data_IF_350069126943
#
_entry.id   IF_350069126943
#
_cell.length_a   1.000
_cell.length_b   1.000
_cell.length_c   1.000
_cell.angle_alpha   90.00
_cell.angle_beta   90.00
_cell.angle_gamma   90.00
#
_symmetry.space_group_name_H-M   'P 1'
#
loop_
_entity.id
_entity.type
_entity.pdbx_description
1 polymer ?
#
# COMPACT_ATOMS: atom_id res chain seq x y z
N UNK A 1 -4.51 -75.33 5.67
CA UNK A 1 -3.76 -75.98 7.13
C UNK A 1 -2.24 -76.55 6.82
N UNK A 2 -1.58 -75.93 7.62
CA UNK A 2 -0.77 -76.08 8.62
C UNK A 2 0.37 -76.75 7.99
N UNK A 3 1.72 -76.18 8.91
CA UNK A 3 2.02 -75.42 9.95
C UNK A 3 3.67 -74.68 9.54
N UNK A 4 3.99 -73.83 9.72
CA UNK A 4 4.77 -73.34 10.70
C UNK A 4 5.94 -74.00 11.24
N UNK A 5 7.10 -73.69 11.17
CA UNK A 5 8.08 -74.06 12.39
C UNK A 5 8.93 -72.59 13.24
N UNK A 6 8.35 -72.34 14.48
CA UNK A 6 8.68 -71.40 15.04
C UNK A 6 9.94 -71.83 15.79
N UNK A 7 11.33 -70.66 15.50
CA UNK A 7 12.33 -70.66 16.40
C UNK A 7 12.01 -69.82 17.42
N UNK A 8 12.13 -69.91 18.71
CA UNK A 8 11.80 -69.14 19.98
C UNK A 8 13.57 -69.60 20.18
N UNK A 9 14.25 -68.39 20.36
CA UNK A 9 14.51 -68.01 21.93
C UNK A 9 14.98 -66.28 22.41
N UNK A 10 14.34 -66.62 23.90
CA UNK A 10 14.93 -65.42 24.85
C UNK A 10 15.36 -63.95 24.55
N UNK A 11 14.22 -63.09 24.56
CA UNK A 11 14.11 -61.46 24.81
C UNK A 11 14.75 -60.61 23.06
N UNK A 12 14.11 -60.81 21.92
CA UNK A 12 13.58 -59.94 20.93
C UNK A 12 12.23 -59.13 20.57
N UNK A 13 13.03 -58.03 21.09
CA UNK A 13 11.77 -57.15 21.12
C UNK A 13 11.43 -57.03 19.27
N UNK A 14 10.37 -57.31 18.64
CA UNK A 14 10.62 -57.11 16.76
C UNK A 14 10.48 -55.65 16.61
N UNK A 15 11.45 -54.72 16.50
CA UNK A 15 11.90 -53.53 16.54
C UNK A 15 10.88 -53.50 14.83
N UNK A 16 9.22 -53.35 14.64
CA UNK A 16 9.36 -52.70 13.14
C UNK A 16 10.18 -51.39 13.23
N UNK A 17 11.21 -51.17 12.29
CA UNK A 17 10.95 -49.83 11.69
C UNK A 17 9.72 -49.56 11.11
N UNK A 18 9.22 -48.77 11.72
CA UNK A 18 7.78 -47.94 11.03
C UNK A 18 9.07 -46.54 10.42
N UNK A 19 9.35 -46.34 8.95
CA UNK A 19 9.34 -45.32 8.43
C UNK A 19 8.14 -44.39 8.90
N UNK A 20 8.76 -44.09 10.05
CA UNK A 20 7.71 -42.60 9.62
C UNK A 20 8.20 -41.93 9.02
N UNK A 21 7.77 -41.39 8.28
CA UNK A 21 7.79 -40.44 6.89
C UNK A 21 7.90 -39.19 7.74
N UNK A 22 9.57 -38.95 7.74
CA UNK A 22 9.82 -37.41 8.67
C UNK A 22 9.21 -36.49 7.45
N UNK A 23 7.75 -35.54 8.06
CA UNK A 23 7.38 -34.63 7.49
C UNK A 23 8.21 -33.58 7.44
N UNK A 24 9.70 -33.37 6.93
CA UNK A 24 10.06 -32.36 6.71
C UNK A 24 9.40 -30.97 6.70
N UNK A 25 9.29 -30.33 7.65
CA UNK A 25 8.94 -29.02 7.60
C UNK A 25 8.90 -28.05 5.91
N UNK A 26 8.32 -28.45 4.77
CA UNK A 26 8.68 -27.76 3.37
C UNK A 26 9.44 -26.76 4.53
N UNK A 27 11.12 -26.46 3.91
CA UNK A 27 11.18 -24.66 4.27
C UNK A 27 11.03 -24.33 2.67
N UNK A 28 9.53 -23.38 2.68
CA UNK A 28 9.93 -22.66 1.75
C UNK A 28 10.87 -21.57 1.95
N UNK A 29 11.79 -21.92 0.48
CA UNK A 29 12.93 -20.98 0.38
C UNK A 29 12.12 -19.39 0.29
N UNK A 30 12.81 -18.43 0.37
CA UNK A 30 12.33 -17.27 0.28
C UNK A 30 12.29 -16.44 -0.90
N UNK A 31 10.98 -16.08 -1.76
CA UNK A 31 11.24 -15.76 -2.72
C UNK A 31 11.67 -14.17 -3.20
N UNK A 32 12.63 -14.11 -3.64
CA UNK A 32 13.21 -12.66 -4.15
C UNK A 32 12.64 -12.19 -5.30
N UNK A 33 12.43 -10.96 -5.30
CA UNK A 33 12.19 -10.10 -6.65
C UNK A 33 13.29 -9.08 -6.98
N UNK A 34 13.54 -8.89 -7.86
CA UNK A 34 14.75 -7.98 -8.76
C UNK A 34 13.77 -7.40 -10.17
N UNK A 35 14.03 -5.82 -10.00
CA UNK A 35 13.69 -5.36 -11.14
C UNK A 35 14.48 -4.65 -11.53
N UNK A 36 14.60 -4.59 -12.90
CA UNK A 36 15.51 -3.46 -14.12
C UNK A 36 14.86 -2.57 -14.81
N UNK A 37 15.16 -1.94 -14.80
CA UNK A 37 14.71 -0.87 -16.28
C UNK A 37 15.32 -0.44 -17.50
N UNK A 38 14.86 -0.82 -18.34
CA UNK A 38 15.37 -0.78 -19.79
C UNK A 38 14.63 0.44 -20.64
N UNK A 39 14.90 1.82 -20.58
CA UNK A 39 14.30 2.63 -20.94
C UNK A 39 12.79 2.80 -20.64
N UNK A 40 11.58 2.58 -21.51
CA UNK A 40 10.65 2.56 -21.03
C UNK A 40 9.83 0.63 -20.57
N UNK A 41 11.22 -0.19 -20.66
CA UNK A 41 10.66 -1.38 -20.56
C UNK A 41 10.95 -1.71 -18.86
N UNK A 42 10.09 -2.39 -18.36
CA UNK A 42 10.35 -2.53 -16.74
C UNK A 42 10.40 -4.12 -16.68
N UNK A 43 11.72 -4.75 -16.63
CA UNK A 43 11.44 -6.40 -15.77
C UNK A 43 11.66 -6.68 -14.60
N UNK A 44 11.22 -7.76 -13.71
CA UNK A 44 10.96 -8.19 -12.84
C UNK A 44 11.37 -9.58 -12.72
N UNK A 45 12.21 -9.91 -12.07
CA UNK A 45 12.77 -11.37 -11.90
C UNK A 45 12.45 -12.17 -10.51
N UNK A 46 12.23 -13.40 -10.23
CA UNK A 46 11.23 -13.74 -9.29
C UNK A 46 12.42 -15.08 -9.18
N UNK A 47 12.96 -14.88 -7.97
CA UNK A 47 14.22 -16.16 -7.92
C UNK A 47 13.84 -16.85 -5.93
N UNK A 48 14.29 -18.75 -6.23
CA UNK A 48 13.50 -19.08 -5.05
C UNK A 48 15.06 -19.63 -5.03
N UNK A 49 15.14 -20.20 -3.95
CA UNK A 49 16.69 -20.93 -3.79
C UNK A 49 17.70 -20.70 -4.83
N UNK A 50 17.66 -18.85 -5.11
CA UNK A 50 18.78 -18.56 -6.27
C UNK A 50 18.55 -19.13 -8.07
N UNK A 51 17.30 -19.55 -7.73
CA UNK A 51 16.86 -20.56 -9.44
C UNK A 51 15.80 -19.11 -9.59
N UNK A 52 16.06 -18.66 -11.13
CA UNK A 52 14.59 -17.92 -11.48
C UNK A 52 13.64 -19.27 -12.01
N UNK A 53 12.15 -18.16 -11.30
CA UNK A 53 11.22 -19.20 -11.16
C UNK A 53 10.11 -18.12 -11.74
N UNK A 54 10.24 -17.13 -12.24
CA UNK A 54 9.58 -16.55 -12.83
C UNK A 54 10.00 -15.34 -13.45
N UNK A 55 9.05 -14.29 -14.43
CA UNK A 55 9.53 -13.21 -15.15
C UNK A 55 8.35 -12.14 -15.39
N UNK A 56 8.22 -11.01 -15.11
CA UNK A 56 7.21 -10.25 -15.51
C UNK A 56 8.19 -8.85 -16.68
N UNK A 57 7.63 -8.93 -17.93
CA UNK A 57 7.99 -8.00 -18.71
C UNK A 57 6.73 -6.76 -18.96
N UNK A 58 6.99 -5.42 -18.11
CA UNK A 58 6.13 -4.30 -18.20
C UNK A 58 6.85 -3.13 -18.94
N UNK A 59 5.43 -3.41 -20.52
CA UNK A 59 5.71 -2.28 -21.60
C UNK A 59 5.46 -0.73 -21.33
N UNK A 60 6.16 0.24 -22.14
CA UNK A 60 6.12 1.61 -21.91
C UNK A 60 4.54 1.53 -21.92
N UNK A 61 3.30 1.01 -22.13
CA UNK A 61 2.38 1.26 -21.79
C UNK A 61 1.32 0.50 -20.90
N UNK A 62 1.85 -0.29 -20.01
CA UNK A 62 1.75 -0.96 -18.65
C UNK A 62 1.47 -2.09 -19.19
N UNK A 63 1.49 -2.63 -20.35
CA UNK A 63 1.03 -4.10 -20.70
C UNK A 63 2.06 -5.39 -20.15
N UNK A 64 1.61 -6.43 -19.05
CA UNK A 64 2.28 -7.36 -18.49
C UNK A 64 2.64 -8.60 -19.54
N UNK A 65 3.35 -9.01 -19.68
CA UNK A 65 3.79 -10.26 -19.55
C UNK A 65 4.17 -11.08 -18.63
N UNK A 66 3.83 -12.46 -18.37
CA UNK A 66 4.46 -13.06 -17.41
C UNK A 66 4.94 -14.33 -17.79
N UNK A 67 6.23 -14.91 -17.64
CA UNK A 67 6.51 -16.45 -17.41
C UNK A 67 6.66 -16.56 -16.36
N UNK A 68 6.42 -18.28 -16.02
CA UNK A 68 6.70 -18.98 -14.71
C UNK A 68 5.51 -18.89 -14.07
N UNK A 69 6.06 -19.33 -12.45
CA UNK A 69 5.04 -18.80 -11.31
C UNK A 69 5.32 -18.06 -10.14
N UNK A 70 4.77 -17.06 -10.62
CA UNK A 70 5.20 -16.21 -8.64
C UNK A 70 3.89 -16.81 -8.01
N UNK A 71 4.62 -18.15 -6.39
CA UNK A 71 3.89 -18.53 -5.74
C UNK A 71 3.24 -18.06 -4.69
N UNK A 72 2.07 -18.31 -3.99
CA UNK A 72 1.66 -17.60 -2.81
C UNK A 72 2.68 -17.50 -1.59
N UNK A 73 2.42 -16.27 -1.11
CA UNK A 73 3.28 -16.49 0.16
C UNK A 73 3.93 -14.55 -0.34
N UNK A 74 4.87 -14.18 0.49
CA UNK A 74 5.76 -13.26 0.69
C UNK A 74 6.51 -13.58 0.00
N UNK A 75 6.78 -12.20 -1.28
CA UNK A 75 7.90 -11.63 -2.00
C UNK A 75 8.36 -10.46 -1.21
N UNK A 76 9.93 -11.02 -1.12
CA UNK A 76 10.51 -10.03 -0.86
C UNK A 76 11.74 -9.19 -2.19
N UNK A 77 12.24 -7.87 -2.12
CA UNK A 77 13.46 -7.24 -2.26
C UNK A 77 13.70 -6.34 -1.90
N UNK A 78 15.13 -6.56 -2.07
CA UNK A 78 16.21 -5.81 -1.47
C UNK A 78 17.33 -4.65 -2.56
N UNK A 79 17.29 -3.83 -1.56
CA UNK A 79 18.65 -2.74 -2.24
C UNK A 79 19.92 -3.12 -2.32
N UNK A 80 20.59 -2.94 -3.18
CA UNK A 80 22.14 -3.20 -4.07
C UNK A 80 22.78 -3.55 -2.40
N UNK A 81 22.66 -2.85 -1.48
CA UNK A 81 23.52 -2.41 -0.38
C UNK A 81 23.00 -3.56 0.38
N UNK A 82 21.88 -4.92 -0.17
CA UNK A 82 21.43 -5.58 0.84
C UNK A 82 20.14 -5.49 1.87
N UNK A 83 19.62 -4.36 1.91
CA UNK A 83 18.74 -3.80 3.04
C UNK A 83 17.37 -4.05 2.30
N UNK A 84 16.37 -4.72 3.12
CA UNK A 84 14.99 -5.08 2.88
C UNK A 84 14.61 -3.75 2.23
N UNK A 85 13.92 -3.48 1.10
CA UNK A 85 13.29 -1.99 0.59
C UNK A 85 11.68 -2.48 0.36
N UNK A 86 11.71 -4.12 -0.13
CA UNK A 86 9.65 -3.84 0.24
C UNK A 86 9.58 -5.77 0.50
N UNK A 87 8.28 -5.69 0.97
CA UNK A 87 7.59 -6.95 1.04
C UNK A 87 6.01 -6.88 0.58
N UNK A 88 5.63 -8.05 -0.11
CA UNK A 88 4.47 -7.90 -0.96
C UNK A 88 3.84 -9.83 -0.92
N UNK A 89 2.78 -9.89 -0.69
CA UNK A 89 2.17 -10.95 -0.27
C UNK A 89 1.60 -11.36 -1.99
N UNK A 90 1.63 -12.62 -2.31
CA UNK A 90 1.14 -12.80 -3.60
C UNK A 90 -0.29 -13.95 -3.43
N UNK A 91 -0.92 -14.16 -4.15
CA UNK A 91 -1.81 -14.94 -4.42
C UNK A 91 -2.37 -15.22 -5.43
N UNK A 92 -2.53 -16.44 -6.38
CA UNK A 92 -2.31 -16.92 -7.57
C UNK A 92 -1.49 -16.16 -8.71
N UNK A 93 -0.36 -15.69 -8.48
CA UNK A 93 0.35 -14.94 -9.10
C UNK A 93 -0.07 -13.40 -8.97
N UNK A 94 -0.68 -12.64 -8.44
CA UNK A 94 -1.57 -11.36 -8.26
C UNK A 94 -1.24 -10.84 -6.72
N UNK A 95 -0.54 -9.70 -6.76
CA UNK A 95 -0.43 -8.92 -5.62
C UNK A 95 -1.74 -9.05 -4.59
N UNK A 96 -1.75 -9.07 -3.36
CA UNK A 96 -3.13 -9.76 -2.15
C UNK A 96 -2.77 -9.19 -1.08
N UNK A 97 -3.09 -8.18 -0.14
CA UNK A 97 -3.28 -8.10 1.02
C UNK A 97 -2.01 -6.76 1.26
N UNK A 98 -1.20 -6.65 2.26
CA UNK A 98 -0.78 -5.43 2.83
C UNK A 98 0.91 -5.38 1.88
N UNK A 99 1.20 -4.86 1.07
CA UNK A 99 2.51 -4.31 0.88
C UNK A 99 3.15 -3.35 1.29
N UNK A 100 4.50 -3.38 1.97
CA UNK A 100 5.22 -2.35 2.71
C UNK A 100 6.68 -2.34 1.98
N UNK A 101 7.02 -1.02 1.71
CA UNK A 101 8.07 -0.29 1.01
C UNK A 101 8.35 0.05 2.65
N UNK A 102 10.33 -0.22 2.64
CA UNK A 102 10.74 0.70 3.94
C UNK A 102 11.90 1.94 3.44
N UNK A 103 12.01 3.09 3.86
CA UNK A 103 13.28 3.19 4.00
C UNK A 103 14.51 2.88 3.93
N UNK A 104 15.68 3.54 4.10
CA UNK A 104 16.79 3.16 4.36
C UNK A 104 17.34 2.60 5.84
N UNK A 105 16.52 3.47 6.56
CA UNK A 105 16.56 3.18 8.21
C UNK A 105 15.89 1.61 8.62
N UNK A 106 15.20 1.31 7.54
CA UNK A 106 14.37 -0.09 7.67
C UNK A 106 13.17 0.34 8.53
N UNK A 107 12.71 1.15 8.99
CA UNK A 107 11.54 2.47 9.06
C UNK A 107 10.47 1.91 8.35
N UNK A 108 9.18 1.46 8.76
CA UNK A 108 8.30 1.43 7.17
C UNK A 108 8.37 2.98 6.66
N UNK A 109 8.24 2.97 5.05
CA UNK A 109 7.75 3.96 4.21
C UNK A 109 6.09 3.68 3.90
N UNK A 110 5.90 2.90 3.64
CA UNK A 110 4.70 2.74 2.82
C UNK A 110 3.56 0.98 3.25
N UNK A 111 2.62 1.39 3.77
CA UNK A 111 1.60 0.13 3.49
C UNK A 111 0.10 0.42 2.68
N UNK A 112 0.71 -0.44 1.78
CA UNK A 112 -0.32 -0.21 0.67
C UNK A 112 -1.35 -1.78 0.57
N UNK A 113 -2.76 -1.39 0.82
CA UNK A 113 -3.59 -2.72 0.88
C UNK A 113 -3.70 -3.00 -0.75
N UNK A 114 -3.24 -4.05 -1.46
CA UNK A 114 -4.10 -4.73 -2.90
C UNK A 114 -4.59 -5.91 -2.65
N UNK A 115 -5.98 -5.83 -3.53
CA UNK A 115 -6.90 -7.33 -3.66
C UNK A 115 -6.59 -7.40 -5.42
N UNK A 116 -6.24 -8.71 -5.87
CA UNK A 116 -6.18 -8.67 -7.14
C UNK A 116 -5.26 -8.47 -8.20
N UNK A 117 -4.18 -7.72 -7.48
CA UNK A 117 -3.32 -6.67 -8.16
C UNK A 117 -3.75 -5.32 -8.13
N UNK A 118 -4.61 -4.83 -7.86
CA UNK A 118 -5.07 -3.56 -7.38
C UNK A 118 -5.24 -2.35 -6.05
N UNK A 119 -4.74 -1.93 -5.86
CA UNK A 119 -5.33 -0.96 -4.40
C UNK A 119 -6.76 -1.50 -4.36
N UNK A 120 -6.73 -2.02 -2.75
CA UNK A 120 -8.09 -1.62 -2.87
C UNK A 120 -7.85 -1.62 -1.13
N UNK A 121 -8.56 -0.24 -0.41
CA UNK A 121 -8.57 -0.40 1.08
C UNK A 121 -7.32 0.53 1.11
N UNK A 122 -6.61 0.76 2.58
CA UNK A 122 -6.11 2.03 3.01
C UNK A 122 -4.74 1.72 2.31
N UNK A 123 -4.29 2.65 1.71
CA UNK A 123 -3.02 3.02 1.95
C UNK A 123 -2.39 4.09 2.73
N UNK A 124 -1.20 3.71 3.60
CA UNK A 124 -0.47 4.78 4.69
C UNK A 124 0.83 5.26 4.31
N UNK A 125 0.92 6.26 3.91
CA UNK A 125 2.53 6.56 4.02
C UNK A 125 3.03 7.20 5.54
N UNK A 126 4.24 6.90 5.35
CA UNK A 126 4.94 7.28 6.82
C UNK A 126 6.22 8.15 6.60
N UNK A 127 6.54 9.02 7.15
CA UNK A 127 7.25 9.88 7.52
C UNK A 127 8.77 8.90 7.96
N UNK A 128 9.87 9.52 7.96
CA UNK A 128 11.25 8.49 8.49
C UNK A 128 11.30 8.69 9.83
N UNK A 129 10.18 9.70 10.38
CA UNK A 129 10.79 9.44 12.29
C UNK A 129 9.47 7.77 12.69
N UNK A 130 8.46 7.25 11.36
CA UNK A 130 7.77 6.45 11.39
C UNK A 130 6.26 7.04 11.57
N UNK A 131 6.28 8.33 12.00
CA UNK A 131 4.91 9.09 12.33
C UNK A 131 4.15 8.95 10.80
N UNK A 132 2.63 9.30 11.15
CA UNK A 132 1.79 8.75 9.76
C UNK A 132 1.75 10.25 9.10
N UNK A 133 1.72 10.10 7.57
CA UNK A 133 2.11 11.30 6.83
C UNK A 133 0.58 11.19 5.95
N UNK A 134 0.53 10.31 4.79
CA UNK A 134 -0.89 10.32 4.50
C UNK A 134 -1.81 8.75 4.79
N UNK A 135 -3.16 9.36 4.57
CA UNK A 135 -3.87 8.17 5.01
C UNK A 135 -4.95 8.22 3.85
N UNK A 136 -4.78 7.29 2.10
CA UNK A 136 -5.42 7.44 1.60
C UNK A 136 -6.66 6.25 1.25
N UNK A 137 -7.35 6.25 1.07
CA UNK A 137 -8.51 5.50 0.08
C UNK A 137 -8.83 4.91 -1.33
N UNK A 138 -8.90 3.40 -1.26
CA UNK A 138 -8.63 2.62 -2.56
C UNK A 138 -9.46 2.01 -2.67
N UNK A 139 -10.44 1.71 -3.89
CA UNK A 139 -11.61 1.21 -4.22
C UNK A 139 -11.19 0.88 -5.74
N UNK A 140 -10.94 -0.66 -5.74
CA UNK A 140 -10.38 -1.58 -7.64
C UNK A 140 -9.34 -0.14 -8.07
N UNK A 141 -8.57 0.02 -7.30
CA UNK A 141 -7.63 0.84 -8.05
C UNK A 141 -7.91 1.92 -8.01
N UNK A 142 -8.80 2.84 -7.57
CA UNK A 142 -9.36 4.34 -7.84
C UNK A 142 -9.30 4.66 -6.35
N UNK A 143 -9.08 6.20 -6.14
CA UNK A 143 -9.66 6.87 -5.11
C UNK A 143 -10.72 6.89 -4.63
N UNK A 144 -11.10 6.81 -3.36
CA UNK A 144 -12.76 6.63 -3.21
C UNK A 144 -13.12 6.63 -1.34
N UNK A 145 -13.66 8.04 -1.47
CA UNK A 145 -13.44 8.27 0.31
C UNK A 145 -12.57 9.30 0.60
N UNK A 146 -12.61 9.30 1.89
CA UNK A 146 -11.90 10.40 2.65
C UNK A 146 -10.24 9.99 2.51
N UNK A 147 -9.29 11.25 2.23
CA UNK A 147 -8.32 10.85 2.35
C UNK A 147 -7.70 11.99 3.15
N UNK A 148 -6.98 11.78 4.11
CA UNK A 148 -5.63 12.72 4.99
C UNK A 148 -4.16 12.79 4.60
N UNK A 149 -3.49 13.87 5.14
CA UNK A 149 -2.65 14.20 4.66
C UNK A 149 -2.17 14.74 6.42
N UNK A 150 -0.86 14.84 7.31
CA UNK A 150 -0.60 15.20 8.39
C UNK A 150 0.78 15.39 8.39
N UNK A 151 1.18 16.69 9.35
CA UNK A 151 1.98 17.43 8.99
C UNK A 151 3.13 16.43 9.80
N UNK A 152 4.46 16.47 10.22
CA UNK A 152 5.49 15.74 11.18
C UNK A 152 5.21 15.76 12.69
N UNK A 153 4.57 16.72 13.00
CA UNK A 153 4.22 17.11 14.36
C UNK A 153 2.80 16.14 14.45
N UNK A 154 2.27 15.56 13.45
CA UNK A 154 1.23 14.42 14.07
C UNK A 154 -0.20 15.49 13.46
N UNK A 155 -0.11 16.56 13.17
CA UNK A 155 -1.52 17.30 13.37
C UNK A 155 -1.78 17.10 11.54
N UNK A 156 -3.12 17.20 11.38
CA UNK A 156 -4.00 16.70 10.65
C UNK A 156 -3.07 17.76 9.65
N UNK A 157 -3.20 18.01 8.24
CA UNK A 157 -2.61 19.14 7.32
C UNK A 157 -3.90 19.33 6.29
N UNK A 158 -4.45 18.16 5.64
CA UNK A 158 -5.62 18.46 4.73
C UNK A 158 -5.95 17.12 5.03
N UNK A 159 -7.77 17.42 4.69
CA UNK A 159 -8.98 16.12 4.79
C UNK A 159 -9.52 16.55 3.11
N UNK A 160 -9.56 15.39 2.50
CA UNK A 160 -10.04 15.57 0.94
C UNK A 160 -11.16 14.27 1.00
N UNK A 161 -12.24 14.40 -0.11
CA UNK A 161 -13.15 13.71 -0.13
C UNK A 161 -12.82 13.25 -1.67
N UNK A 162 -12.75 11.68 -1.88
CA UNK A 162 -12.81 11.43 -3.67
C UNK A 162 -13.71 10.33 -4.28
N UNK A 163 -14.05 10.54 -5.12
CA UNK A 163 -15.29 9.12 -5.68
C UNK A 163 -15.26 9.11 -7.33
N UNK A 164 -14.47 8.47 -7.28
CA UNK A 164 -13.77 7.46 -8.62
C UNK A 164 -12.72 8.54 -9.50
N UNK A 165 -11.88 8.79 -8.39
CA UNK A 165 -10.44 9.52 -8.59
C UNK A 165 -10.96 11.16 -8.51
N UNK A 166 -12.07 11.51 -8.93
CA UNK A 166 -11.98 12.85 -8.97
C UNK A 166 -12.20 13.51 -7.73
N UNK A 167 -12.24 14.46 -6.89
CA UNK A 167 -12.53 15.66 -5.76
C UNK A 167 -13.68 15.56 -5.82
N UNK A 168 -14.60 15.39 -5.06
CA UNK A 168 -16.23 14.97 -4.68
C UNK A 168 -16.42 14.95 -3.06
N UNK A 169 -16.92 16.10 -2.98
CA UNK A 169 -16.74 16.33 -1.38
C UNK A 169 -16.40 17.63 -0.72
N UNK A 170 -16.22 17.65 0.28
CA UNK A 170 -15.38 18.85 1.12
C UNK A 170 -13.78 18.41 0.86
N UNK A 171 -13.63 19.81 1.11
CA UNK A 171 -12.35 20.16 0.79
C UNK A 171 -11.95 20.65 2.24
N UNK A 172 -10.43 20.01 2.54
CA UNK A 172 -10.30 21.26 3.89
C UNK A 172 -8.75 20.84 4.01
N UNK A 173 -8.30 22.33 4.40
CA UNK A 173 -6.81 22.66 4.94
C UNK A 173 -6.50 23.16 6.27
N UNK A 174 -5.47 22.59 7.04
CA UNK A 174 -5.34 23.41 8.17
C UNK A 174 -4.24 23.75 8.81
N UNK A 175 -3.78 25.01 9.50
CA UNK A 175 -2.40 25.03 9.71
C UNK A 175 -1.72 24.30 11.11
N UNK A 176 -0.61 24.42 10.93
CA UNK A 176 0.02 23.58 12.09
C UNK A 176 -0.41 23.57 13.23
N UNK A 177 -1.21 25.30 13.67
CA UNK A 177 -1.95 25.23 15.15
C UNK A 177 -3.05 24.11 15.11
N UNK A 178 -3.37 23.67 14.29
CA UNK A 178 -4.83 22.59 14.22
C UNK A 178 -6.24 24.10 13.76
N UNK A 179 -5.55 25.15 13.41
CA UNK A 179 -7.02 25.87 13.17
C UNK A 179 -7.40 25.75 11.55
N UNK A 180 -8.41 25.79 11.12
CA UNK A 180 -8.84 25.61 9.51
C UNK A 180 -8.06 27.03 8.64
N UNK A 181 -7.30 26.60 7.81
CA UNK A 181 -6.87 27.31 6.88
C UNK A 181 -7.84 27.49 5.69
N UNK A 182 -8.30 26.97 5.22
CA UNK A 182 -9.32 26.82 3.90
C UNK A 182 -10.53 25.57 4.36
N UNK A 183 -11.80 26.03 3.86
CA UNK A 183 -13.16 25.02 3.55
C UNK A 183 -13.67 25.34 2.44
N UNK A 184 -14.02 24.11 1.51
CA UNK A 184 -14.11 24.15 0.12
C UNK A 184 -14.99 23.00 -0.16
N UNK A 185 -15.64 22.90 -1.63
CA UNK A 185 -16.98 22.07 -1.70
C UNK A 185 -16.33 21.52 -3.15
N UNK A 186 -16.51 20.07 -3.58
CA UNK A 186 -15.95 20.22 -4.92
C UNK A 186 -17.28 18.68 -5.32
N UNK A 187 -17.44 19.41 -6.41
CA UNK A 187 -18.07 18.28 -7.42
C UNK A 187 -17.59 18.21 -9.04
N UNK A 188 -17.23 16.88 -8.82
CA UNK A 188 -16.50 16.05 -10.25
C UNK A 188 -15.60 16.75 -10.74
N UNK A 189 -14.67 17.27 -9.11
CA UNK A 189 -13.52 17.86 -9.89
C UNK A 189 -13.35 19.18 -9.70
N UNK A 190 -14.36 19.67 -9.22
CA UNK A 190 -14.65 20.95 -9.86
C UNK A 190 -14.96 22.01 -8.38
N UNK A 191 -14.68 22.97 -7.78
CA UNK A 191 -15.73 23.96 -6.76
C UNK A 191 -16.77 24.05 -7.28
N UNK A 192 -17.51 23.49 -6.18
CA UNK A 192 -19.09 24.09 -6.72
C UNK A 192 -19.66 24.37 -5.04
N UNK A 193 -20.01 25.62 -4.93
CA UNK A 193 -20.06 25.69 -3.55
C UNK A 193 -19.81 27.24 -2.79
N UNK A 194 -19.65 27.42 -1.54
CA UNK A 194 -18.36 28.30 -0.73
C UNK A 194 -17.50 27.78 -0.54
N UNK A 195 -15.87 28.54 -0.72
CA UNK A 195 -14.97 28.42 -0.69
C UNK A 195 -14.57 29.55 0.58
N UNK A 196 -14.08 29.27 1.53
CA UNK A 196 -13.46 29.84 2.45
C UNK A 196 -12.38 29.30 3.14
N UNK A 197 -11.38 30.95 2.98
CA UNK A 197 -10.15 31.00 3.35
C UNK A 197 -9.75 32.11 4.78
N UNK A 198 -9.37 31.38 6.06
CA UNK A 198 -9.33 31.53 7.14
C UNK A 198 -7.44 32.12 7.42
N UNK A 199 -7.44 33.30 8.25
CA UNK A 199 -6.33 33.88 8.91
C UNK A 199 -6.00 32.66 9.86
N UNK A 200 -4.68 32.88 10.47
CA UNK A 200 -4.22 31.73 11.75
C UNK A 200 -4.38 32.28 12.94
N UNK A 201 -5.18 33.68 12.83
CA UNK A 201 -5.83 33.92 14.02
C UNK A 201 -7.73 33.38 14.25
N UNK A 202 -8.19 32.59 12.69
CA UNK A 202 -9.10 31.93 13.29
C UNK A 202 -10.46 32.47 11.76
N UNK A 203 -9.82 34.07 11.94
CA UNK A 203 -10.98 34.97 11.48
C UNK A 203 -11.17 34.95 10.28
N UNK A 204 -12.21 34.84 9.19
CA UNK A 204 -12.25 34.52 8.03
C UNK A 204 -11.46 35.54 7.22
N UNK A 205 -10.96 35.54 6.24
CA UNK A 205 -10.15 36.39 4.98
C UNK A 205 -10.66 36.26 4.10
N UNK A 206 -11.34 35.01 3.46
CA UNK A 206 -12.06 35.25 2.13
C UNK A 206 -13.29 34.62 2.34
N UNK A 207 -14.18 34.75 1.58
CA UNK A 207 -16.06 33.99 1.56
C UNK A 207 -15.89 34.01 -0.25
N UNK A 208 -15.51 33.27 -1.00
CA UNK A 208 -15.80 33.25 -2.51
C UNK A 208 -17.01 31.81 -2.68
N UNK A 209 -17.85 31.77 -3.58
CA UNK A 209 -19.21 31.32 -3.91
C UNK A 209 -18.23 31.00 -5.59
N UNK A 210 -18.23 29.62 -6.14
CA UNK A 210 -18.47 28.71 -7.24
C UNK A 210 -19.86 28.18 -7.70
N UNK A 211 -19.72 28.32 -8.89
CA UNK A 211 -20.55 26.96 -9.92
C UNK A 211 -19.76 26.71 -10.55
N UNK A 212 -19.62 25.28 -10.69
CA UNK A 212 -18.57 24.43 -11.55
C UNK A 212 -17.39 25.03 -12.20
N UNK A 213 -16.72 24.95 -11.26
CA UNK A 213 -15.37 25.96 -11.22
C UNK A 213 -15.24 27.50 -11.03
N UNK A 214 -16.55 27.98 -11.62
CA UNK A 214 -16.21 29.54 -12.01
C UNK A 214 -16.54 30.36 -10.90
N UNK A 215 -15.86 31.41 -10.53
CA UNK A 215 -16.14 31.96 -8.72
C UNK A 215 -16.95 32.96 -9.26
N UNK A 216 -18.28 33.01 -8.84
CA UNK A 216 -19.41 34.11 -9.48
C UNK A 216 -19.79 34.94 -8.36
N UNK A 217 -18.65 35.08 -7.21
CA UNK A 217 -18.82 35.96 -6.22
C UNK A 217 -17.46 35.49 -5.12
N UNK A 218 -16.90 37.23 -4.78
CA UNK A 218 -15.87 36.85 -4.06
C UNK A 218 -16.37 38.17 -2.74
N UNK A 219 -15.80 37.43 -1.49
CA UNK A 219 -15.84 38.76 -0.30
C UNK A 219 -14.33 38.85 0.32
N UNK A 220 -13.52 39.87 0.77
CA UNK A 220 -12.46 40.00 0.92
C UNK A 220 -13.23 40.41 2.71
N UNK A 221 -12.21 39.86 3.81
CA UNK A 221 -12.67 40.07 4.91
C UNK A 221 -10.86 40.82 5.95
N UNK A 222 -10.73 42.01 6.44
CA UNK A 222 -9.76 41.84 7.22
C UNK A 222 -9.21 41.49 8.05
N UNK A 223 -8.28 40.90 9.18
CA UNK A 223 -7.61 40.20 10.14
C UNK A 223 -8.63 40.42 11.19
N UNK A 224 -9.45 41.53 11.45
CA UNK A 224 -10.75 42.04 12.16
C UNK A 224 -12.34 41.75 12.02
N UNK A 225 -12.15 40.62 10.87
CA UNK A 225 -13.73 40.34 10.56
C UNK A 225 -14.88 41.41 9.76
N UNK A 226 -13.97 42.33 9.52
CA UNK A 226 -14.68 43.84 8.65
C UNK A 226 -14.01 43.61 7.30
N UNK A 227 -15.04 44.00 6.66
CA UNK A 227 -15.34 44.14 5.11
C UNK A 227 -14.84 44.86 4.52
#
# INVERSE_FOLDING_TARGET
MTGKNLFRDCRGIIIYFLIASINTPTVFSEVIRKTTRNGSIKEIFYYSGGREIAKEIIDGKGNIRTSGVIPDGIVRQYADNGQLFSEANYKNGSQEGIIRLYYETGTVMQEANYKNGKLDGKTRDYYESGKLKDEINYRNGKLEGTSKMYYESGKLFHKVNYKNNELNGAYKTYYENGKLKEKSEYKKGRLDGVCKEYYETGEIMYKDTYKNGERIKSKKYNSRGKK
#
